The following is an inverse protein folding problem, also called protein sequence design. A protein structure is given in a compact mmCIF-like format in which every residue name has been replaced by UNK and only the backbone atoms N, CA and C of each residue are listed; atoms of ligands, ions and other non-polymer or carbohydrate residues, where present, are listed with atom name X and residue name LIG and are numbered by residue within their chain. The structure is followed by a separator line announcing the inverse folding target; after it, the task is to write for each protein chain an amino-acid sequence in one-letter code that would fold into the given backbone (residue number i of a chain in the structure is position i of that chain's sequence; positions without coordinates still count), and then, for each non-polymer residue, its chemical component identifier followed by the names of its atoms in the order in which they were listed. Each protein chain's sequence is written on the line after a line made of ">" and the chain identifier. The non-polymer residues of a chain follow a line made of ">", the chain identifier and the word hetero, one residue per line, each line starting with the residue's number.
data_IF_500846016568
#
_entry.id   IF_500846016568
#
_cell.length_a   1.000
_cell.length_b   1.000
_cell.length_c   1.000
_cell.angle_alpha   90.00
_cell.angle_beta   90.00
_cell.angle_gamma   90.00
#
_symmetry.space_group_name_H-M   'P 1'
#
loop_
_entity.id
_entity.type
_entity.pdbx_description
1 polymer ?
#
# COMPACT_ATOMS: atom_id res chain seq x y z
N UNK A 1 -7.63 8.62 -5.47
CA UNK A 1 -8.94 9.41 -5.85
C UNK A 1 -9.64 10.47 -4.84
N UNK A 2 -9.33 11.80 -5.57
CA UNK A 2 -10.05 12.79 -4.56
C UNK A 2 -11.61 13.52 -4.40
N UNK A 3 -11.56 14.32 -4.32
CA UNK A 3 -12.92 14.71 -3.86
C UNK A 3 -13.44 15.17 -5.45
N UNK A 4 -12.79 15.34 -6.49
CA UNK A 4 -13.43 16.40 -7.80
C UNK A 4 -13.23 14.73 -8.36
N UNK A 5 -12.78 13.72 -8.14
CA UNK A 5 -12.93 12.57 -8.93
C UNK A 5 -14.40 12.09 -7.98
N UNK A 6 -14.41 11.82 -7.22
CA UNK A 6 -15.86 11.27 -6.64
C UNK A 6 -16.97 12.15 -7.45
N UNK A 7 -17.05 13.30 -7.64
CA UNK A 7 -17.82 14.29 -8.07
C UNK A 7 -18.21 13.22 -9.23
N UNK A 8 -16.97 13.42 -9.75
CA UNK A 8 -17.06 13.19 -11.76
C UNK A 8 -17.56 11.70 -11.75
N UNK A 9 -17.47 10.96 -10.85
CA UNK A 9 -17.76 9.11 -10.88
C UNK A 9 -19.02 8.86 -10.68
N UNK A 10 -19.75 9.64 -9.41
CA UNK A 10 -20.62 9.31 -9.30
C UNK A 10 -21.58 10.20 -10.25
N UNK A 11 -21.44 11.34 -10.94
CA UNK A 11 -22.25 12.45 -11.96
C UNK A 11 -22.18 11.20 -13.55
N UNK A 12 -21.12 10.25 -13.68
CA UNK A 12 -20.82 9.54 -15.08
C UNK A 12 -21.81 8.60 -14.99
N UNK A 13 -21.42 7.61 -13.48
CA UNK A 13 -22.98 6.70 -13.37
C UNK A 13 -24.40 6.86 -13.43
N UNK A 14 -24.42 7.80 -12.75
CA UNK A 14 -26.11 8.67 -12.74
C UNK A 14 -26.55 9.20 -14.38
N UNK A 15 -24.99 8.90 -15.34
CA UNK A 15 -25.86 8.93 -16.51
C UNK A 15 -26.33 7.72 -17.27
N UNK A 16 -25.97 6.55 -16.57
CA UNK A 16 -26.45 5.75 -16.94
C UNK A 16 -27.35 4.93 -16.16
N UNK A 17 -27.56 4.96 -14.83
CA UNK A 17 -28.22 4.08 -13.80
C UNK A 17 -28.72 5.31 -12.85
N UNK A 18 -30.04 4.86 -12.77
CA UNK A 18 -31.33 5.47 -11.89
C UNK A 18 -31.46 4.80 -10.49
N UNK A 19 -31.16 3.37 -10.31
CA UNK A 19 -31.07 2.67 -9.44
C UNK A 19 -30.00 3.52 -7.98
N UNK A 20 -30.20 2.68 -6.80
CA UNK A 20 -29.03 3.19 -5.68
C UNK A 20 -27.76 3.13 -6.29
N UNK A 21 -26.74 4.26 -5.60
CA UNK A 21 -25.55 4.03 -5.78
C UNK A 21 -24.97 4.22 -4.67
N UNK A 22 -23.68 3.12 -4.18
CA UNK A 22 -22.77 3.04 -2.87
C UNK A 22 -21.40 3.55 -3.27
N UNK A 23 -20.84 3.90 -2.52
CA UNK A 23 -19.43 3.30 -2.37
C UNK A 23 -18.24 3.09 -1.06
N UNK A 24 -17.60 2.67 -1.65
CA UNK A 24 -16.67 2.01 -0.94
C UNK A 24 -15.08 2.45 -1.04
N UNK A 25 -14.65 3.35 -0.13
CA UNK A 25 -13.59 4.49 0.35
C UNK A 25 -12.71 3.87 1.02
N UNK A 26 -11.19 3.60 0.27
CA UNK A 26 -9.75 3.15 0.77
C UNK A 26 -10.00 4.56 1.11
N UNK A 27 -8.47 4.37 2.66
CA UNK A 27 -7.98 5.22 3.38
C UNK A 27 -6.71 6.09 2.93
N UNK A 28 -5.87 5.28 1.47
CA UNK A 28 -4.57 5.70 1.59
C UNK A 28 -4.15 6.66 1.27
N UNK A 29 -5.18 7.90 0.99
CA UNK A 29 -4.60 9.41 1.05
C UNK A 29 -4.62 10.21 2.01
N UNK A 30 -5.61 9.27 3.08
CA UNK A 30 -6.18 10.07 4.67
C UNK A 30 -7.65 10.29 3.74
N UNK A 31 -8.64 10.50 3.09
CA UNK A 31 -9.17 10.80 2.16
C UNK A 31 -10.67 9.89 2.42
N UNK A 32 -10.90 8.91 3.14
CA UNK A 32 -11.86 8.14 3.08
C UNK A 32 -13.00 8.53 3.63
N UNK A 33 -13.23 9.14 4.59
CA UNK A 33 -14.24 10.11 5.31
C UNK A 33 -14.63 11.18 4.13
N UNK A 34 -13.66 12.28 4.00
CA UNK A 34 -14.26 12.76 2.68
C UNK A 34 -14.83 12.28 1.67
N UNK A 35 -14.09 11.67 1.24
CA UNK A 35 -14.75 10.55 -0.16
C UNK A 35 -15.80 10.38 -0.30
N UNK A 36 -16.43 9.63 1.02
CA UNK A 36 -17.18 8.93 0.98
C UNK A 36 -18.81 10.15 1.39
N UNK A 37 -18.36 11.24 2.26
CA UNK A 37 -19.21 12.46 2.69
C UNK A 37 -19.34 12.88 1.08
N UNK A 38 -18.46 13.11 0.18
CA UNK A 38 -18.37 13.65 -1.48
C UNK A 38 -19.29 13.02 -1.97
N UNK A 39 -19.63 11.73 -2.02
CA UNK A 39 -19.97 10.46 -2.79
C UNK A 39 -21.69 10.77 -2.11
N UNK A 40 -22.21 11.12 -0.96
CA UNK A 40 -23.29 10.98 -0.06
C UNK A 40 -24.46 12.69 -0.87
N UNK A 41 -23.26 13.93 -0.83
CA UNK A 41 -23.40 14.94 -1.51
C UNK A 41 -23.94 14.79 -2.83
N UNK A 42 -23.32 14.06 -3.66
CA UNK A 42 -23.51 13.89 -4.97
C UNK A 42 -24.59 12.58 -5.49
N UNK A 43 -24.95 12.19 -4.47
CA UNK A 43 -26.16 11.44 -4.75
C UNK A 43 -26.08 10.16 -4.70
N UNK A 44 -24.86 9.87 -3.67
CA UNK A 44 -24.77 8.23 -3.40
C UNK A 44 -25.53 7.76 -1.73
N UNK A 45 -26.00 6.89 -2.29
CA UNK A 45 -27.18 6.61 -1.07
C UNK A 45 -27.13 4.90 -0.01
N UNK A 46 -25.46 4.57 -0.62
CA UNK A 46 -24.99 3.87 0.47
C UNK A 46 -23.26 3.94 0.70
N UNK A 47 -22.92 4.07 1.90
CA UNK A 47 -21.52 4.13 2.41
C UNK A 47 -20.89 3.03 2.94
N UNK A 48 -20.11 1.99 3.00
CA UNK A 48 -19.63 1.20 3.32
C UNK A 48 -18.19 1.99 4.41
N UNK A 49 -18.28 1.40 5.42
CA UNK A 49 -17.24 1.82 6.74
C UNK A 49 -17.04 0.63 7.39
N UNK A 50 -15.68 0.25 8.17
CA UNK A 50 -15.29 -0.26 8.66
C UNK A 50 -14.64 0.37 10.20
N UNK A 51 -14.72 -0.32 11.70
CA UNK A 51 -14.81 0.01 12.60
C UNK A 51 -13.17 0.35 13.01
N UNK A 52 -12.92 1.58 13.07
CA UNK A 52 -11.44 1.99 13.43
C UNK A 52 -11.16 2.36 11.65
N UNK A 53 -11.21 2.12 11.02
CA UNK A 53 -11.17 1.90 9.01
C UNK A 53 -10.62 0.59 8.99
N UNK A 54 -10.56 -0.16 9.51
CA UNK A 54 -10.15 -1.75 9.72
C UNK A 54 -10.29 -2.57 8.18
N UNK A 55 -9.28 -2.51 7.97
CA UNK A 55 -8.93 -3.64 6.63
C UNK A 55 -7.20 -3.73 6.31
N UNK A 56 -6.56 -3.94 4.90
CA UNK A 56 -5.61 -4.00 4.61
C UNK A 56 -4.98 -2.50 4.62
N UNK A 57 -3.68 -2.60 4.46
CA UNK A 57 -2.73 -1.84 4.37
C UNK A 57 -2.67 -0.04 4.74
N UNK A 58 -3.52 0.66 4.24
CA UNK A 58 -4.04 2.26 5.14
C UNK A 58 -5.45 1.88 5.25
N UNK A 59 -6.48 0.83 5.32
CA UNK A 59 -7.78 0.51 5.67
C UNK A 59 -9.00 1.63 4.83
N UNK A 60 -9.83 1.65 5.57
CA UNK A 60 -10.68 2.11 4.86
C UNK A 60 -11.48 3.33 5.71
N UNK A 61 -12.75 4.14 5.21
CA UNK A 61 -13.30 4.64 6.01
C UNK A 61 -13.51 4.32 6.83
N UNK A 62 -13.40 4.95 8.01
CA UNK A 62 -13.90 4.60 9.73
C UNK A 62 -15.69 5.03 10.01
N UNK A 63 -16.78 3.82 10.83
CA UNK A 63 -17.83 3.99 10.56
C UNK A 63 -17.88 5.01 11.85
N UNK A 64 -17.09 4.84 12.67
CA UNK A 64 -17.89 5.50 13.82
C UNK A 64 -17.39 7.06 13.19
N UNK A 65 -16.44 7.49 12.10
CA UNK A 65 -16.12 9.27 11.81
C UNK A 65 -17.38 9.31 10.79
N UNK A 66 -17.69 8.60 10.25
CA UNK A 66 -18.66 8.71 9.08
C UNK A 66 -20.07 8.81 9.96
N UNK A 67 -20.44 8.12 10.76
CA UNK A 67 -21.71 8.32 11.68
C UNK A 67 -21.54 9.69 12.53
N UNK A 68 -20.21 10.11 13.02
CA UNK A 68 -20.41 11.86 13.99
C UNK A 68 -20.48 12.54 12.85
N UNK A 69 -19.98 12.44 11.34
CA UNK A 69 -20.07 13.79 10.06
C UNK A 69 -21.53 13.03 9.54
N UNK A 70 -22.06 12.04 9.50
CA UNK A 70 -23.39 12.50 9.06
C UNK A 70 -24.36 13.06 10.51
N UNK A 71 -24.14 12.69 11.67
CA UNK A 71 -24.97 13.13 12.51
C UNK A 71 -24.92 15.08 12.81
N UNK A 72 -23.40 15.32 12.19
CA UNK A 72 -23.80 16.95 12.32
C UNK A 72 -23.68 17.61 11.14
N UNK A 73 -24.23 16.97 10.47
CA UNK A 73 -24.49 17.49 8.61
C UNK A 73 -26.20 17.14 8.81
N UNK A 74 -26.90 16.71 9.96
CA UNK A 74 -28.26 16.22 9.71
C UNK A 74 -28.41 15.21 8.83
N UNK A 75 -27.85 14.29 8.64
CA UNK A 75 -28.12 13.54 7.21
C UNK A 75 -28.79 12.01 7.64
N UNK A 76 -29.07 11.38 9.25
CA UNK A 76 -29.87 10.87 10.06
C UNK A 76 -29.48 10.78 11.20
N UNK A 77 -30.23 10.39 12.11
CA UNK A 77 -30.35 9.98 13.48
C UNK A 77 -29.45 8.75 13.93
N UNK A 78 -28.66 8.85 14.38
CA UNK A 78 -27.79 7.40 15.00
C UNK A 78 -27.32 7.78 16.19
N UNK A 79 -27.22 6.47 17.33
CA UNK A 79 -27.07 6.87 18.53
C UNK A 79 -24.88 6.01 18.26
N UNK A 80 -24.28 6.71 18.01
CA UNK A 80 -22.83 6.18 18.22
C UNK A 80 -22.17 5.83 19.00
N UNK A 81 -22.55 5.55 20.30
CA UNK A 81 -21.98 5.24 21.40
C UNK A 81 -21.50 3.87 21.75
N UNK A 82 -21.85 3.26 20.77
CA UNK A 82 -21.99 1.61 21.20
C UNK A 82 -20.43 1.22 20.17
N UNK A 83 -20.67 1.86 19.07
CA UNK A 83 -19.46 1.99 18.25
C UNK A 83 -18.46 2.52 18.73
N UNK A 84 -18.32 3.48 19.74
CA UNK A 84 -17.36 4.63 20.46
C UNK A 84 -16.83 3.38 20.88
N UNK A 85 -17.80 2.30 21.86
CA UNK A 85 -16.91 1.55 22.83
C UNK A 85 -15.85 0.68 21.91
N UNK A 86 -16.57 0.03 21.16
CA UNK A 86 -15.58 -1.03 19.91
C UNK A 86 -14.44 -0.30 19.77
N UNK A 87 -14.95 0.97 18.95
CA UNK A 87 -13.72 1.55 18.00
C UNK A 87 -12.35 1.78 18.90
N UNK A 88 -12.55 2.52 20.72
CA UNK A 88 -11.49 2.79 21.44
C UNK A 88 -11.52 1.24 22.03
N UNK A 89 -12.13 0.43 22.22
CA UNK A 89 -11.54 -0.62 23.01
C UNK A 89 -10.84 -1.81 22.45
N UNK A 90 -11.81 -2.75 21.76
CA UNK A 90 -11.11 -4.14 21.06
C UNK A 90 -10.94 -3.86 19.60
N UNK A 91 -11.50 -2.81 19.37
CA UNK A 91 -10.62 -2.46 17.56
C UNK A 91 -9.67 -1.61 17.43
N UNK A 92 -9.27 -0.85 19.00
CA UNK A 92 -8.05 0.15 19.01
C UNK A 92 -6.90 -0.73 19.21
N UNK A 93 -7.16 -2.00 20.18
CA UNK A 93 -6.25 -3.20 20.19
C UNK A 93 -5.81 -3.75 19.44
N UNK A 94 -6.80 -4.63 18.05
CA UNK A 94 -6.25 -5.19 16.62
C UNK A 94 -5.51 -3.92 15.84
N UNK A 95 -6.31 -3.03 16.24
CA UNK A 95 -5.33 -1.74 14.95
C UNK A 95 -3.98 -1.68 15.36
N UNK A 96 -3.75 -1.93 16.56
CA UNK A 96 -2.19 -1.27 16.93
C UNK A 96 -1.43 -3.43 16.79
N UNK A 97 -2.32 -4.30 16.75
CA UNK A 97 -1.73 -5.43 16.52
C UNK A 97 -1.74 -6.00 15.13
N UNK A 98 -2.34 -5.66 14.15
CA UNK A 98 -2.39 -5.74 13.26
C UNK A 98 -2.22 -4.25 11.72
N UNK A 99 -2.16 -3.53 12.58
CA UNK A 99 -1.37 -1.86 11.74
C UNK A 99 -1.94 -1.63 10.33
N UNK A 100 -3.10 -1.94 10.69
CA UNK A 100 -3.98 -0.90 9.50
C UNK A 100 -3.84 0.83 9.69
N UNK A 101 -4.25 1.04 9.14
CA UNK A 101 -4.43 2.80 8.97
C UNK A 101 -3.61 3.72 7.57
N UNK A 102 -3.70 4.88 7.55
CA UNK A 102 -2.79 5.92 6.92
C UNK A 102 -1.40 5.94 7.26
N UNK A 103 -0.50 6.00 6.18
CA UNK A 103 0.63 6.43 6.26
C UNK A 103 1.30 7.02 5.22
N UNK A 104 2.07 7.58 5.66
CA UNK A 104 2.89 8.42 4.13
C UNK A 104 3.38 7.51 2.94
N UNK A 105 3.87 6.08 3.52
CA UNK A 105 4.43 5.17 2.74
C UNK A 105 2.76 5.08 1.82
N UNK A 106 1.71 5.13 1.85
CA UNK A 106 0.48 4.37 1.05
C UNK A 106 0.00 5.91 1.06
N UNK A 107 -0.11 6.70 1.54
CA UNK A 107 -0.04 8.28 0.48
C UNK A 107 1.13 8.21 -0.82
N UNK A 108 1.88 7.98 -0.18
CA UNK A 108 3.06 8.32 -1.42
C UNK A 108 2.70 7.45 -2.30
N UNK A 109 2.66 5.87 -2.25
CA UNK A 109 2.11 5.11 -3.11
C UNK A 109 1.10 5.73 -4.27
N UNK A 110 -0.06 5.96 -3.73
CA UNK A 110 -1.18 6.28 -4.09
C UNK A 110 -1.10 7.82 -5.00
N UNK A 111 -0.61 8.46 -4.58
CA UNK A 111 0.03 9.96 -4.90
C UNK A 111 0.77 9.41 -6.65
N UNK A 112 1.64 8.35 -6.39
CA UNK A 112 2.76 8.32 -7.24
C UNK A 112 1.71 6.69 -8.37
N UNK A 113 0.44 6.66 -7.85
CA UNK A 113 -0.12 5.76 -9.09
C UNK A 113 0.23 4.26 -9.09
N UNK A 114 0.94 4.43 -7.76
CA UNK A 114 1.30 2.25 -7.28
C UNK A 114 0.37 2.06 -6.86
N UNK A 115 0.10 0.38 -7.25
CA UNK A 115 -1.10 0.02 -6.11
C UNK A 115 -0.50 -0.54 -5.06
N UNK A 116 -0.89 -0.52 -3.43
CA UNK A 116 -0.66 -0.32 -2.01
C UNK A 116 0.14 -1.81 -2.03
N UNK A 117 -0.30 -2.91 -2.34
CA UNK A 117 0.04 -3.77 -2.43
C UNK A 117 1.69 -4.14 -2.02
N UNK A 118 1.98 -3.02 -2.96
CA UNK A 118 4.02 -3.18 -3.56
C UNK A 118 4.23 -2.53 -1.44
N UNK A 119 3.71 -1.47 -1.23
CA UNK A 119 3.90 -1.02 -0.01
C UNK A 119 3.79 -2.36 1.20
N UNK A 120 2.46 -2.93 1.42
CA UNK A 120 2.38 -4.19 1.95
C UNK A 120 3.56 -5.06 1.84
N UNK A 121 3.98 -5.43 0.96
CA UNK A 121 4.82 -6.53 1.07
C UNK A 121 6.20 -6.06 1.54
N UNK A 122 6.57 -4.72 1.08
CA UNK A 122 7.78 -4.62 1.66
C UNK A 122 7.97 -4.28 3.04
N UNK A 123 7.02 -3.62 3.16
CA UNK A 123 6.69 -3.40 5.00
C UNK A 123 6.37 -4.98 5.89
N UNK A 124 5.71 -5.92 5.13
CA UNK A 124 5.31 -7.13 5.54
C UNK A 124 6.93 -7.95 5.93
N UNK A 125 7.90 -7.59 4.49
CA UNK A 125 8.94 -8.57 4.98
C UNK A 125 10.08 -7.97 6.39
N UNK A 126 9.67 -6.47 6.56
CA UNK A 126 10.35 -6.12 7.44
C UNK A 126 12.13 -5.68 7.12
N UNK A 127 12.27 -6.02 6.13
CA UNK A 127 13.99 -6.53 5.69
C UNK A 127 14.21 -4.78 5.19
N UNK A 128 13.02 -4.08 4.42
CA UNK A 128 13.57 -2.74 3.56
C UNK A 128 13.71 -1.44 4.75
N UNK A 129 14.52 -0.65 4.82
CA UNK A 129 14.56 0.63 5.47
C UNK A 129 13.35 1.74 4.84
N UNK A 130 13.09 2.72 5.29
CA UNK A 130 12.51 3.94 4.45
C UNK A 130 12.69 4.19 2.94
N UNK A 131 14.38 4.31 2.78
CA UNK A 131 14.93 4.55 1.91
C UNK A 131 15.03 3.66 0.53
N UNK A 132 14.92 2.65 0.76
CA UNK A 132 14.84 0.84 -0.21
C UNK A 132 13.24 1.50 -0.26
N UNK A 133 12.04 1.62 0.42
CA UNK A 133 10.37 1.72 0.25
C UNK A 133 10.76 2.80 -0.94
N UNK A 134 11.29 4.16 -0.78
CA UNK A 134 10.68 5.19 -1.54
C UNK A 134 11.44 5.17 -2.68
N UNK A 135 12.56 4.52 -3.00
CA UNK A 135 12.93 4.48 -4.04
C UNK A 135 12.52 3.36 -5.03
N UNK A 136 12.22 2.38 -4.75
CA UNK A 136 11.40 0.95 -5.18
C UNK A 136 9.87 2.00 -5.54
N UNK A 137 9.45 2.55 -4.79
CA UNK A 137 7.86 3.25 -4.99
C UNK A 137 8.61 4.17 -6.52
N UNK A 138 9.22 5.11 -6.26
CA UNK A 138 9.82 6.04 -7.27
C UNK A 138 9.58 4.74 -8.43
N UNK A 139 10.73 4.45 -8.47
CA UNK A 139 11.09 3.57 -9.79
C UNK A 139 9.34 2.62 -10.61
N UNK A 140 8.81 2.25 -9.70
CA UNK A 140 7.19 1.67 -9.81
C UNK A 140 6.43 2.18 -10.30
N UNK A 141 6.29 4.07 -10.25
CA UNK A 141 5.79 5.03 -10.86
C UNK A 141 6.46 5.01 -12.01
N UNK A 142 7.57 5.14 -12.27
CA UNK A 142 8.19 5.30 -13.66
C UNK A 142 7.60 4.69 -14.42
N UNK A 143 7.63 3.18 -13.95
CA UNK A 143 7.05 2.06 -14.79
C UNK A 143 5.87 1.64 -15.34
N UNK A 144 4.78 3.10 -14.28
CA UNK A 144 3.49 2.87 -14.27
C UNK A 144 2.89 1.62 -13.60
N UNK A 145 3.23 1.51 -12.42
CA UNK A 145 2.71 -0.31 -11.88
C UNK A 145 1.86 -0.05 -10.79
N UNK A 146 0.17 0.49 -11.82
CA UNK A 146 -1.09 0.81 -11.38
C UNK A 146 -1.53 -0.62 -10.54
N UNK A 147 -1.35 -2.37 -11.26
CA UNK A 147 -1.42 -3.09 -10.80
C UNK A 147 0.28 -3.79 -9.86
N UNK A 148 -0.63 -5.01 -9.19
CA UNK A 148 0.05 -5.70 -8.50
C UNK A 148 0.89 -6.63 -9.33
N UNK A 149 2.43 -6.88 -9.16
CA UNK A 149 3.09 -7.66 -9.97
C UNK A 149 4.43 -7.93 -9.19
N UNK A 150 4.46 -9.33 -8.38
CA UNK A 150 6.22 -9.69 -7.79
C UNK A 150 7.16 -9.33 -8.58
N UNK A 151 6.83 -9.88 -9.72
CA UNK A 151 8.23 -9.36 -10.76
C UNK A 151 8.98 -8.07 -10.76
N UNK A 152 7.76 -7.49 -10.61
CA UNK A 152 8.09 -5.63 -11.20
C UNK A 152 8.64 -5.33 -9.56
N UNK A 153 8.24 -5.88 -8.48
CA UNK A 153 8.41 -5.39 -6.95
C UNK A 153 10.11 -6.18 -7.17
N UNK A 154 10.58 -7.35 -7.55
CA UNK A 154 11.19 -7.66 -7.24
C UNK A 154 12.74 -6.87 -8.46
N UNK A 155 12.27 -6.53 -9.43
CA UNK A 155 12.86 -5.52 -10.39
C UNK A 155 13.14 -3.87 -9.69
N UNK A 156 12.10 -3.46 -8.94
CA UNK A 156 12.08 -2.01 -8.56
C UNK A 156 13.21 -2.40 -6.88
N UNK A 157 13.53 -3.65 -6.51
CA UNK A 157 13.92 -3.55 -4.99
C UNK A 157 15.35 -3.78 -5.60
N UNK A 158 15.60 -4.72 -6.54
CA UNK A 158 17.16 -5.06 -7.53
C UNK A 158 17.99 -3.43 -7.71
N UNK A 159 17.07 -2.54 -8.61
CA UNK A 159 17.48 -1.17 -8.69
C UNK A 159 18.07 -0.08 -7.77
N UNK A 160 16.97 -0.59 -6.73
CA UNK A 160 17.49 0.68 -5.79
C UNK A 160 18.21 0.07 -4.27
N UNK A 161 18.27 -1.61 -4.30
CA UNK A 161 19.76 -2.19 -3.10
C UNK A 161 21.15 -1.91 -3.23
N UNK A 162 21.34 -0.49 -4.36
CA UNK A 162 22.86 0.14 -5.12
C UNK A 162 22.78 1.06 -4.52
N UNK A 163 21.74 1.98 -4.30
CA UNK A 163 21.64 3.40 -4.52
C UNK A 163 21.35 4.02 -3.04
N UNK A 164 21.36 3.56 -2.18
CA UNK A 164 21.48 3.90 -1.17
C UNK A 164 22.64 3.02 0.35
N UNK A 165 23.15 2.49 -0.40
CA UNK A 165 24.58 1.72 0.56
C UNK A 165 25.27 2.84 0.99
N UNK A 166 25.49 4.21 1.50
CA UNK A 166 27.06 4.71 1.85
C UNK A 166 28.43 3.27 1.52
N UNK A 167 29.05 3.93 -0.32
CA UNK A 167 30.10 2.91 -0.84
C UNK A 167 30.75 2.46 0.72
N UNK A 168 30.43 1.02 1.10
CA UNK A 168 30.83 0.36 2.08
C UNK A 168 32.44 0.85 1.86
N UNK A 169 33.44 0.61 2.95
CA UNK A 169 35.27 1.04 2.66
C UNK A 169 35.41 0.09 2.12
N UNK A 170 34.65 -1.43 1.86
CA UNK A 170 35.23 -2.25 1.41
C UNK A 170 35.60 -2.23 -0.52
N UNK A 171 36.65 -2.63 -0.77
CA UNK A 171 36.80 -2.39 -2.11
C UNK A 171 37.22 -3.98 -2.37
N UNK A 172 36.93 -4.54 -4.09
CA UNK A 172 36.92 -6.01 -4.53
C UNK A 172 38.59 -5.58 -4.82
N UNK A 173 39.58 -4.37 -5.07
CA UNK A 173 40.57 -4.21 -5.60
C UNK A 173 41.47 -5.02 -4.80
N UNK A 174 42.52 -5.97 -5.46
CA UNK A 174 43.28 -6.42 -5.02
C UNK A 174 42.87 -7.96 -4.55
N UNK A 175 41.55 -7.91 -4.06
CA UNK A 175 40.98 -9.00 -2.98
C UNK A 175 40.83 -10.74 -3.68
N UNK A 176 41.59 -10.45 -4.67
CA UNK A 176 41.14 -11.34 -5.52
C UNK A 176 42.61 -11.82 -6.31
N UNK A 177 43.73 -11.57 -6.08
CA UNK A 177 45.07 -11.22 -6.17
C UNK A 177 45.90 -12.25 -5.89
N UNK A 178 46.45 -12.88 -7.41
CA UNK A 178 46.54 -14.51 -7.06
C UNK A 178 45.88 -15.63 -6.42
N UNK A 179 44.36 -15.72 -6.60
CA UNK A 179 43.63 -16.12 -6.33
C UNK A 179 42.56 -16.52 -7.56
N UNK A 180 41.95 -18.16 -7.34
CA UNK A 180 41.35 -18.72 -8.66
C UNK A 180 39.37 -18.45 -8.15
N UNK A 181 39.00 -17.60 -8.74
CA UNK A 181 37.69 -17.21 -8.19
C UNK A 181 36.39 -18.35 -9.28
N UNK A 182 35.56 -18.59 -8.39
CA UNK A 182 34.45 -19.53 -9.07
C UNK A 182 33.26 -18.55 -8.54
N UNK A 183 32.83 -18.27 -9.67
CA UNK A 183 31.66 -17.47 -9.70
C UNK A 183 30.44 -18.51 -10.05
N UNK A 184 29.58 -18.95 -9.01
CA UNK A 184 28.36 -19.91 -9.17
C UNK A 184 26.91 -19.41 -9.18
N UNK A 185 26.33 -18.69 -10.25
CA UNK A 185 25.25 -18.17 -10.37
C UNK A 185 24.00 -18.92 -10.10
N UNK A 186 22.66 -18.72 -9.49
CA UNK A 186 21.48 -19.23 -9.01
C UNK A 186 20.65 -19.91 -10.13
N UNK A 187 21.21 -20.06 -11.45
CA UNK A 187 20.11 -20.30 -12.35
C UNK A 187 20.14 -21.84 -12.70
N UNK A 188 18.87 -22.07 -13.12
CA UNK A 188 18.59 -23.45 -12.94
C UNK A 188 19.60 -24.65 -14.02
N UNK A 189 20.48 -24.36 -15.04
CA UNK A 189 21.58 -25.03 -14.85
C UNK A 189 22.60 -25.44 -14.38
N UNK A 190 22.64 -24.47 -13.12
CA UNK A 190 24.05 -24.74 -12.09
C UNK A 190 23.54 -26.03 -11.37
N UNK A 191 22.55 -26.85 -11.43
CA UNK A 191 22.43 -27.66 -10.97
C UNK A 191 22.85 -29.47 -11.95
N UNK A 192 23.39 -28.75 -12.90
CA UNK A 192 23.90 -29.84 -13.87
C UNK A 192 25.12 -29.77 -14.02
N UNK A 193 25.84 -29.23 -13.46
CA UNK A 193 27.12 -28.63 -13.46
C UNK A 193 27.56 -29.24 -12.10
N UNK A 194 26.82 -29.71 -11.12
CA UNK A 194 27.71 -29.65 -9.58
C UNK A 194 28.81 -30.61 -9.69
N UNK A 195 29.03 -31.43 -10.63
CA UNK A 195 30.16 -32.38 -10.10
C UNK A 195 31.23 -31.96 -10.64
N UNK A 196 31.20 -30.74 -11.89
CA UNK A 196 32.29 -29.96 -11.94
C UNK A 196 32.96 -28.71 -10.79
N UNK A 197 31.68 -28.53 -10.58
CA UNK A 197 31.94 -27.40 -9.31
C UNK A 197 32.22 -27.85 -8.27
N UNK A 198 32.53 -29.23 -7.73
CA UNK A 198 32.92 -29.78 -6.62
C UNK A 198 34.50 -30.32 -6.99
N UNK A 199 35.15 -30.00 -8.00
CA UNK A 199 36.16 -29.91 -8.38
C UNK A 199 37.17 -28.62 -8.15
N UNK A 200 36.56 -27.31 -7.62
CA UNK A 200 37.39 -26.15 -7.52
C UNK A 200 37.29 -25.97 -5.87
N UNK A 201 36.37 -27.14 -4.57
CA UNK A 201 35.99 -26.58 -3.54
C UNK A 201 37.60 -27.52 -3.08
#
# INVERSE_FOLDING_TARGET
>A
MDDAGVRRTVAALRRGWSGPIGIHAHNNMGQGLLNSTVAVESGASWVDGTITGMGRGAGNSATELLLLEFCRRGWGRFSPEQIFHLAIGPFEALRKEYNWGPSLLYHLSATYGVHPTYVQEMLGKGTYNAHHIIGALEFLRESGANAYSDYRLQEALMGHAGAGGSDGAWSAHGWASGRSMLLVASGPQTKNHLAALCRYI
#
